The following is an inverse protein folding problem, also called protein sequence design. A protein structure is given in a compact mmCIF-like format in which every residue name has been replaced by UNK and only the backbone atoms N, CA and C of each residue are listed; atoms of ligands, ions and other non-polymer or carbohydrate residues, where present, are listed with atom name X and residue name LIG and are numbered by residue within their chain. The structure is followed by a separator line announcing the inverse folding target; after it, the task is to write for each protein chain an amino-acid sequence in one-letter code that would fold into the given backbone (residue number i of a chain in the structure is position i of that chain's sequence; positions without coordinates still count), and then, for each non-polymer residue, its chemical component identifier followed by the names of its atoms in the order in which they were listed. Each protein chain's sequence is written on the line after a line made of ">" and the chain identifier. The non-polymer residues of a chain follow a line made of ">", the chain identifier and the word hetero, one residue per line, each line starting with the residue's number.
data_IF_484145403933
#
_entry.id   IF_484145403933
#
_cell.length_a   1.000
_cell.length_b   1.000
_cell.length_c   1.000
_cell.angle_alpha   90.00
_cell.angle_beta   90.00
_cell.angle_gamma   90.00
#
_symmetry.space_group_name_H-M   'P 1'
#
loop_
_entity.id
_entity.type
_entity.pdbx_description
1 polymer ?
#
# COMPACT_ATOMS: atom_id res chain seq x y z
N UNK A 1 59.06 -37.96 -18.27
CA UNK A 1 58.65 -38.22 -17.02
C UNK A 1 59.22 -37.08 -16.06
N UNK A 2 58.04 -36.60 -14.88
CA UNK A 2 56.78 -36.74 -14.57
C UNK A 2 56.44 -34.95 -14.60
N UNK A 3 55.15 -34.91 -15.56
CA UNK A 3 53.94 -34.22 -15.54
C UNK A 3 53.28 -33.63 -13.66
N UNK A 4 53.67 -32.92 -13.36
CA UNK A 4 52.95 -32.77 -11.88
C UNK A 4 51.73 -31.69 -11.90
N UNK A 5 50.47 -32.34 -12.50
CA UNK A 5 49.54 -31.78 -12.03
C UNK A 5 48.94 -31.72 -10.63
N UNK A 6 49.14 -30.74 -9.71
CA UNK A 6 48.28 -29.59 -8.61
C UNK A 6 48.24 -28.53 -8.67
N UNK A 7 47.12 -27.88 -8.99
CA UNK A 7 46.36 -27.01 -8.21
C UNK A 7 45.07 -26.47 -9.18
N UNK A 8 44.23 -27.45 -9.21
CA UNK A 8 42.89 -26.90 -9.45
C UNK A 8 41.72 -26.46 -8.90
N UNK A 9 41.60 -25.27 -8.92
CA UNK A 9 40.46 -24.46 -8.68
C UNK A 9 39.84 -25.08 -7.51
N UNK A 10 39.65 -23.86 -6.29
CA UNK A 10 38.83 -23.70 -5.39
C UNK A 10 38.61 -22.34 -5.19
N UNK A 11 38.19 -21.34 -6.37
CA UNK A 11 37.82 -20.35 -6.30
C UNK A 11 36.52 -19.74 -5.71
N UNK A 12 36.16 -20.37 -4.80
CA UNK A 12 34.89 -20.22 -4.17
C UNK A 12 34.84 -18.22 -4.31
N UNK A 13 34.07 -17.76 -5.26
CA UNK A 13 33.63 -16.65 -5.43
C UNK A 13 32.64 -16.84 -4.59
N UNK A 14 32.56 -16.83 -2.74
CA UNK A 14 32.07 -15.89 -2.14
C UNK A 14 31.40 -14.50 -2.72
N UNK A 15 30.19 -14.28 -3.48
CA UNK A 15 29.67 -13.43 -3.33
C UNK A 15 29.14 -12.90 -2.12
N UNK A 16 29.82 -12.12 -1.10
CA UNK A 16 29.74 -11.79 0.14
C UNK A 16 28.21 -10.54 -0.03
N UNK A 17 27.48 -10.62 0.23
CA UNK A 17 26.19 -9.94 0.70
C UNK A 17 26.22 -9.50 2.06
N UNK A 18 26.98 -8.01 1.69
CA UNK A 18 27.48 -7.77 2.53
C UNK A 18 26.17 -6.99 3.82
N UNK A 19 26.29 -8.09 4.42
CA UNK A 19 25.32 -7.92 5.99
C UNK A 19 25.56 -7.01 6.61
N UNK A 20 25.28 -6.11 7.60
CA UNK A 20 25.96 -5.02 8.73
C UNK A 20 24.95 -5.50 9.40
N UNK A 21 25.53 -5.74 10.85
CA UNK A 21 24.90 -6.01 11.61
C UNK A 21 24.57 -4.95 12.46
N UNK A 22 23.90 -4.07 12.85
CA UNK A 22 23.36 -3.15 13.67
C UNK A 22 23.18 -3.64 15.31
N UNK A 23 23.97 -3.28 16.14
CA UNK A 23 23.58 -3.20 17.48
C UNK A 23 23.15 -2.40 18.48
N UNK A 24 21.76 -2.35 19.35
CA UNK A 24 21.56 -0.64 20.32
C UNK A 24 22.02 -0.97 21.33
N UNK A 25 22.98 0.36 21.72
CA UNK A 25 23.20 0.13 23.30
C UNK A 25 22.46 0.96 24.12
N UNK A 26 21.64 -0.19 24.70
CA UNK A 26 20.78 0.70 25.70
C UNK A 26 21.29 0.87 27.21
N UNK A 27 21.82 2.06 27.49
CA UNK A 27 22.58 2.03 28.32
C UNK A 27 22.63 3.99 29.26
N UNK A 28 21.15 4.33 28.39
CA UNK A 28 20.41 5.31 29.46
C UNK A 28 19.51 5.49 29.59
N UNK A 29 18.70 6.66 29.80
CA UNK A 29 17.22 6.96 29.61
C UNK A 29 17.35 8.68 29.02
N UNK A 30 16.12 9.35 28.88
CA UNK A 30 15.95 10.61 28.28
C UNK A 30 14.49 10.98 28.67
N UNK A 31 14.52 12.09 28.87
CA UNK A 31 13.61 12.72 29.63
C UNK A 31 12.68 13.54 28.10
N UNK A 32 11.66 13.95 28.20
CA UNK A 32 10.87 14.41 26.98
C UNK A 32 9.71 14.99 27.23
N UNK A 33 10.12 16.54 27.45
CA UNK A 33 9.13 17.51 27.39
C UNK A 33 8.11 17.59 27.00
N UNK A 34 6.74 17.64 27.34
CA UNK A 34 5.07 17.80 26.86
C UNK A 34 4.76 18.91 26.99
N UNK A 35 4.99 19.83 27.75
CA UNK A 35 5.03 21.30 28.54
C UNK A 35 4.01 21.07 29.52
N UNK A 36 3.21 20.15 29.70
CA UNK A 36 2.11 19.88 30.73
C UNK A 36 2.89 18.86 31.79
N UNK A 37 3.37 17.90 30.50
CA UNK A 37 3.93 16.91 31.31
C UNK A 37 5.83 16.03 31.23
N UNK A 38 6.40 15.57 31.80
CA UNK A 38 7.48 15.38 31.70
C UNK A 38 7.55 13.87 31.70
N UNK A 39 8.25 12.85 30.85
CA UNK A 39 8.24 11.65 30.82
C UNK A 39 9.79 11.29 30.75
N UNK A 40 10.10 10.33 31.47
CA UNK A 40 11.26 9.45 31.37
C UNK A 40 11.34 8.03 30.37
N UNK A 41 11.70 7.79 29.34
CA UNK A 41 12.09 7.13 28.08
C UNK A 41 13.60 6.19 28.53
N UNK A 42 13.14 4.89 28.10
CA UNK A 42 14.81 4.27 27.69
C UNK A 42 15.25 5.00 26.45
N UNK A 43 16.52 4.64 26.78
CA UNK A 43 17.30 5.41 25.05
C UNK A 43 18.67 4.45 24.98
N UNK A 44 19.16 4.22 23.63
CA UNK A 44 20.47 3.78 23.45
C UNK A 44 21.19 5.01 23.10
N UNK A 45 22.75 5.12 23.08
CA UNK A 45 23.46 6.00 22.50
C UNK A 45 24.31 6.84 21.63
N UNK A 46 24.54 4.71 21.22
CA UNK A 46 25.16 4.61 19.90
C UNK A 46 24.61 4.97 18.31
N UNK A 47 23.05 5.19 18.70
CA UNK A 47 22.30 5.95 16.95
C UNK A 47 21.04 7.10 17.03
N UNK A 48 20.76 7.34 16.34
CA UNK A 48 19.89 8.35 16.17
C UNK A 48 18.50 7.95 16.87
N UNK A 49 18.31 8.58 17.50
CA UNK A 49 17.08 8.47 18.21
C UNK A 49 15.91 9.24 17.79
N UNK A 50 15.09 9.24 18.13
CA UNK A 50 13.22 9.49 17.70
C UNK A 50 12.34 9.13 18.36
N UNK A 51 11.65 9.92 19.10
CA UNK A 51 10.76 9.10 20.32
C UNK A 51 9.60 10.44 20.39
N UNK A 52 8.32 9.40 20.08
CA UNK A 52 6.88 10.13 19.79
C UNK A 52 6.05 9.45 20.63
N UNK A 53 5.83 9.66 22.09
CA UNK A 53 5.55 9.06 23.54
C UNK A 53 5.95 7.96 23.36
N UNK A 54 5.07 6.63 23.82
CA UNK A 54 6.03 5.33 23.97
C UNK A 54 6.41 4.92 22.50
N UNK A 55 6.57 5.54 21.38
CA UNK A 55 7.11 4.81 20.53
C UNK A 55 8.61 5.42 20.38
N UNK A 56 9.62 4.56 20.18
CA UNK A 56 10.97 5.06 20.71
C UNK A 56 11.80 4.38 18.97
N UNK A 57 12.25 4.97 18.25
CA UNK A 57 12.75 4.79 17.10
C UNK A 57 14.17 4.91 16.93
N UNK A 58 15.37 3.57 16.22
CA UNK A 58 16.22 4.04 16.18
C UNK A 58 16.36 4.39 14.58
N UNK A 59 17.31 5.73 14.03
CA UNK A 59 17.39 6.23 12.68
C UNK A 59 18.76 6.02 11.93
N UNK A 60 19.24 5.30 10.84
CA UNK A 60 20.63 5.25 10.67
C UNK A 60 20.21 5.78 9.17
N UNK A 61 21.02 6.54 8.89
CA UNK A 61 21.41 7.01 7.90
C UNK A 61 22.60 6.58 7.25
N UNK A 62 22.60 5.92 5.46
CA UNK A 62 23.73 5.40 4.92
C UNK A 62 24.04 5.94 3.76
N UNK A 63 25.12 5.94 3.60
CA UNK A 63 25.21 6.01 1.63
C UNK A 63 25.10 4.84 0.82
N UNK A 64 24.30 4.54 0.14
CA UNK A 64 23.98 3.90 -0.99
C UNK A 64 22.94 3.64 -2.30
N UNK A 65 23.85 3.36 -3.22
CA UNK A 65 22.48 3.52 -4.31
C UNK A 65 21.57 2.41 -4.43
N UNK A 66 21.92 1.24 -3.65
CA UNK A 66 21.36 0.12 -3.80
C UNK A 66 20.14 -0.47 -3.22
N UNK A 67 18.53 -0.61 -2.73
CA UNK A 67 18.14 -0.80 -2.11
C UNK A 67 18.40 -2.21 -1.08
N UNK A 68 18.11 -1.75 0.66
CA UNK A 68 18.16 -2.48 1.48
C UNK A 68 17.31 -2.99 1.66
N UNK A 69 17.58 -4.20 2.37
CA UNK A 69 16.58 -5.44 3.08
C UNK A 69 17.09 -5.06 4.75
N UNK A 70 16.29 -4.94 5.73
CA UNK A 70 16.15 -5.12 6.94
C UNK A 70 15.71 -6.85 7.55
N UNK A 71 16.53 -7.20 8.08
CA UNK A 71 16.26 -8.80 8.44
C UNK A 71 16.61 -9.04 9.53
N UNK A 72 16.18 -10.15 10.56
CA UNK A 72 16.70 -10.96 12.31
C UNK A 72 16.72 -9.91 13.02
N UNK A 73 15.72 -9.15 13.32
CA UNK A 73 15.02 -8.43 14.23
C UNK A 73 15.39 -9.06 15.54
N UNK A 74 16.38 -8.68 16.65
CA UNK A 74 16.47 -9.41 17.86
C UNK A 74 15.88 -9.14 19.01
N UNK A 75 14.31 -9.22 19.60
CA UNK A 75 14.09 -8.51 21.13
C UNK A 75 14.50 -9.69 22.14
N UNK A 76 14.60 -8.55 23.07
CA UNK A 76 14.65 -9.08 24.71
C UNK A 76 13.66 -8.55 25.45
N UNK A 77 13.05 -9.05 26.32
CA UNK A 77 12.35 -8.39 27.58
C UNK A 77 12.68 -7.98 28.24
N UNK A 78 12.16 -6.43 28.36
CA UNK A 78 12.79 -5.56 28.78
C UNK A 78 12.96 -5.57 30.51
N UNK A 79 13.75 -5.44 30.91
CA UNK A 79 13.39 -5.40 33.01
C UNK A 79 12.77 -3.79 33.02
N UNK A 80 11.57 -4.30 34.34
CA UNK A 80 10.58 -3.63 35.02
C UNK A 80 11.52 -2.16 35.69
N UNK A 81 12.82 -2.39 35.58
CA UNK A 81 13.40 -1.20 35.88
C UNK A 81 14.06 -0.21 35.02
N UNK A 82 13.89 -0.42 33.81
CA UNK A 82 14.07 -0.06 32.70
C UNK A 82 13.06 0.17 31.80
N UNK A 83 11.80 0.03 31.98
CA UNK A 83 10.47 0.54 31.44
C UNK A 83 10.58 2.12 31.79
N UNK A 84 10.94 2.53 32.85
CA UNK A 84 10.42 4.35 33.34
C UNK A 84 8.89 4.31 33.02
N UNK A 85 8.58 4.89 32.14
CA UNK A 85 7.17 5.63 32.32
C UNK A 85 6.66 5.15 30.80
N UNK A 86 7.11 4.06 30.46
CA UNK A 86 6.48 3.59 29.13
C UNK A 86 5.36 3.02 29.80
N UNK A 87 4.41 3.27 28.96
CA UNK A 87 2.53 2.44 28.93
C UNK A 87 2.77 0.94 28.22
N UNK A 88 2.51 -0.27 28.58
CA UNK A 88 2.58 -0.90 27.84
C UNK A 88 1.35 -0.90 27.09
N UNK A 89 0.09 -0.45 27.48
CA UNK A 89 -1.12 -0.44 26.61
C UNK A 89 -0.82 0.51 25.70
N UNK A 90 -0.13 1.51 25.29
CA UNK A 90 0.19 2.60 24.80
C UNK A 90 1.20 2.38 23.26
N UNK A 91 2.21 0.33 23.82
CA UNK A 91 2.91 0.41 23.10
C UNK A 91 2.46 -0.56 21.97
N UNK A 92 2.90 -0.45 20.76
CA UNK A 92 2.69 -1.44 19.75
C UNK A 92 2.87 -2.83 19.85
N UNK A 93 1.91 -3.73 19.47
CA UNK A 93 2.48 -5.26 19.04
C UNK A 93 3.35 -5.34 17.90
N UNK A 94 2.97 -4.96 17.20
CA UNK A 94 3.47 -4.42 15.75
C UNK A 94 4.66 -3.79 15.53
N UNK A 95 5.86 -3.63 15.74
CA UNK A 95 6.61 -2.48 15.65
C UNK A 95 7.23 -2.29 14.12
N UNK A 96 6.92 -0.57 13.75
CA UNK A 96 7.10 -0.41 12.38
C UNK A 96 8.50 0.13 11.91
N UNK A 97 8.67 -0.30 10.33
CA UNK A 97 9.64 0.36 10.32
C UNK A 97 9.83 0.69 8.86
N UNK A 98 10.71 1.51 8.36
CA UNK A 98 11.01 2.44 7.15
C UNK A 98 12.19 2.53 6.21
N UNK A 99 12.56 2.07 5.17
CA UNK A 99 13.71 2.64 4.31
C UNK A 99 13.33 3.84 3.73
N UNK A 100 13.84 5.27 3.54
CA UNK A 100 13.24 6.53 2.97
C UNK A 100 14.47 6.68 1.75
N UNK A 101 14.22 6.55 0.58
CA UNK A 101 15.64 7.14 0.18
C UNK A 101 15.89 8.47 -0.67
N UNK A 102 17.11 8.99 -0.92
CA UNK A 102 16.76 10.43 -1.33
C UNK A 102 18.53 10.59 -1.67
N UNK A 103 18.06 11.52 -2.67
CA UNK A 103 19.15 12.11 -3.25
C UNK A 103 19.91 13.56 -2.47
N UNK A 104 21.18 13.31 -1.77
CA UNK A 104 22.09 14.12 -0.91
C UNK A 104 22.53 15.27 -2.22
N UNK A 105 22.60 16.59 -2.00
CA UNK A 105 23.04 17.57 -3.26
C UNK A 105 24.43 17.62 -2.69
N UNK A 106 24.48 17.56 -1.14
CA UNK A 106 25.80 18.43 -0.54
C UNK A 106 26.78 17.06 -0.79
N UNK A 107 26.33 15.88 -0.38
CA UNK A 107 27.26 14.34 -0.83
C UNK A 107 27.50 14.15 -2.22
N UNK A 108 26.90 14.71 -2.92
CA UNK A 108 26.24 14.24 -4.24
C UNK A 108 26.05 12.74 -4.50
N UNK A 109 25.23 12.15 -3.53
CA UNK A 109 25.36 10.94 -3.75
C UNK A 109 23.81 10.43 -2.90
N UNK A 110 23.52 9.27 -3.44
CA UNK A 110 22.25 8.56 -3.17
C UNK A 110 22.30 8.50 -1.96
N UNK A 111 21.03 8.42 -0.91
CA UNK A 111 21.12 8.54 0.76
C UNK A 111 20.31 7.35 1.28
N UNK A 112 20.29 6.54 2.15
CA UNK A 112 18.93 6.07 3.20
C UNK A 112 18.80 6.57 4.34
N UNK A 113 17.82 6.46 4.69
CA UNK A 113 17.46 6.88 6.15
C UNK A 113 16.48 5.78 6.48
N UNK A 114 17.09 4.83 7.31
CA UNK A 114 16.30 3.40 8.07
C UNK A 114 15.54 4.19 9.21
N UNK A 115 13.88 3.95 9.74
CA UNK A 115 13.90 4.03 10.64
C UNK A 115 12.81 2.81 11.42
N UNK A 116 13.01 2.30 12.60
CA UNK A 116 12.91 1.11 12.86
C UNK A 116 12.68 1.18 14.82
N UNK A 117 11.62 0.89 14.61
CA UNK A 117 10.82 0.65 15.93
C UNK A 117 11.30 0.05 17.28
N UNK A 118 11.66 0.22 17.94
CA UNK A 118 13.32 -0.12 19.31
C UNK A 118 12.27 -0.15 20.05
N UNK A 119 10.68 -0.67 20.49
CA UNK A 119 10.39 -1.27 21.47
C UNK A 119 8.46 -1.84 21.28
N UNK A 120 8.30 -3.33 21.54
CA UNK A 120 7.16 -3.45 21.54
C UNK A 120 6.56 -4.16 22.79
N UNK A 121 5.47 -4.39 22.38
CA UNK A 121 4.56 -5.45 24.01
C UNK A 121 3.69 -6.46 23.36
N UNK A 122 4.53 -7.34 23.70
CA UNK A 122 3.73 -8.48 23.78
C UNK A 122 3.31 -9.58 24.50
N UNK A 123 1.94 -10.21 25.42
CA UNK A 123 1.93 -11.08 25.80
C UNK A 123 1.94 -10.09 27.81
N UNK A 124 1.63 -9.40 27.64
CA UNK A 124 1.63 -8.53 28.85
C UNK A 124 3.39 -7.94 29.25
N UNK A 125 4.27 -7.88 28.23
CA UNK A 125 5.93 -7.25 28.56
C UNK A 125 6.28 -7.08 27.32
N UNK A 126 6.82 -5.67 27.99
CA UNK A 126 7.48 -4.48 26.70
C UNK A 126 9.14 -5.80 26.33
N UNK A 127 9.09 -5.47 25.47
CA UNK A 127 10.44 -5.88 24.32
C UNK A 127 11.16 -4.59 23.88
N UNK A 128 12.42 -4.92 23.91
CA UNK A 128 13.23 -3.66 23.53
C UNK A 128 14.24 -4.50 22.04
N UNK A 129 14.26 -3.86 21.16
CA UNK A 129 15.32 -4.20 19.96
C UNK A 129 16.70 -4.16 20.00
N UNK A 130 17.21 -5.48 20.49
CA UNK A 130 18.58 -5.33 20.47
C UNK A 130 19.29 -5.15 19.62
N UNK A 131 19.44 -6.11 17.99
CA UNK A 131 19.85 -5.96 17.05
C UNK A 131 18.77 -6.17 16.22
N UNK A 132 19.74 -5.62 14.70
CA UNK A 132 19.19 -6.32 13.35
C UNK A 132 20.04 -6.54 12.49
N UNK A 133 20.39 -6.95 11.18
CA UNK A 133 20.46 -6.67 9.79
C UNK A 133 20.37 -6.40 8.73
N UNK A 134 20.84 -5.26 8.53
CA UNK A 134 21.09 -4.54 7.22
C UNK A 134 21.55 -5.09 5.84
N UNK A 135 20.87 -5.33 4.48
CA UNK A 135 21.33 -6.42 3.20
C UNK A 135 21.55 -5.30 2.76
N UNK A 136 22.80 -5.16 1.81
CA UNK A 136 21.82 -4.72 -0.02
C UNK A 136 21.49 -5.67 -0.45
N UNK A 137 20.86 -5.23 -1.41
CA UNK A 137 20.26 -6.07 -2.55
C UNK A 137 20.78 -5.66 -4.18
N UNK A 138 20.71 -6.28 -5.02
CA UNK A 138 21.43 -5.74 -6.88
C UNK A 138 20.35 -4.87 -7.40
N UNK A 139 19.13 -4.56 -6.62
CA UNK A 139 18.27 -3.43 -7.45
C UNK A 139 18.56 -1.98 -6.73
N UNK A 140 18.95 -1.41 -7.70
CA UNK A 140 18.92 0.06 -7.66
C UNK A 140 17.79 0.79 -6.73
N UNK A 141 18.00 2.23 -6.15
CA UNK A 141 17.58 2.63 -4.90
C UNK A 141 16.69 3.48 -5.54
N UNK A 142 17.50 4.07 -6.88
CA UNK A 142 16.41 4.61 -7.93
C UNK A 142 15.51 4.49 -8.88
N UNK A 143 15.69 3.28 -8.86
CA UNK A 143 14.34 2.09 -9.34
C UNK A 143 12.84 2.43 -8.40
N UNK A 144 12.97 2.78 -6.89
CA UNK A 144 12.21 2.93 -5.96
C UNK A 144 11.53 4.23 -5.90
N UNK A 145 11.75 5.60 -6.67
CA UNK A 145 12.19 6.88 -6.97
C UNK A 145 11.45 7.13 -8.47
N UNK A 146 10.45 5.99 -9.23
CA UNK A 146 9.96 6.28 -10.18
C UNK A 146 8.50 7.35 -9.59
N UNK A 147 8.50 8.81 -9.21
CA UNK A 147 7.23 9.16 -9.54
C UNK A 147 6.31 8.49 -10.43
N UNK A 148 5.12 8.63 -9.53
CA UNK A 148 3.98 8.20 -9.83
C UNK A 148 4.03 7.13 -11.15
N UNK A 149 3.90 6.03 -11.41
CA UNK A 149 3.26 4.91 -12.08
C UNK A 149 2.08 5.39 -12.29
N UNK A 150 1.35 6.42 -12.73
CA UNK A 150 0.11 6.72 -13.42
C UNK A 150 -0.54 5.60 -13.36
N UNK A 151 -1.62 4.97 -12.88
CA UNK A 151 -2.38 4.20 -13.39
C UNK A 151 -3.87 4.60 -13.90
N UNK A 152 -4.04 4.02 -15.35
CA UNK A 152 -4.80 4.16 -16.08
C UNK A 152 -4.65 5.84 -16.71
N UNK A 153 -5.57 6.60 -17.24
CA UNK A 153 -5.48 7.90 -18.47
C UNK A 153 -5.37 8.28 -17.35
N UNK A 154 -4.54 9.63 -17.93
CA UNK A 154 -5.28 10.91 -17.07
C UNK A 154 -6.39 11.69 -18.16
N UNK A 155 -6.81 11.13 -19.24
CA UNK A 155 -7.68 11.88 -19.80
C UNK A 155 -9.29 11.67 -19.16
N UNK A 156 -9.92 12.98 -18.99
CA UNK A 156 -10.96 13.07 -18.16
C UNK A 156 -12.19 12.09 -19.37
N UNK A 157 -12.57 10.92 -18.74
CA UNK A 157 -13.82 10.55 -19.94
C UNK A 157 -14.91 11.26 -20.07
N UNK A 158 -16.02 12.21 -19.56
CA UNK A 158 -16.49 13.38 -18.95
C UNK A 158 -16.20 14.17 -19.94
N UNK A 159 -15.40 14.76 -20.82
CA UNK A 159 -14.95 15.98 -21.26
C UNK A 159 -16.02 16.02 -22.26
N UNK A 160 -16.89 14.93 -22.94
CA UNK A 160 -17.63 15.36 -23.95
C UNK A 160 -18.71 14.10 -23.82
N UNK A 161 -20.19 14.13 -24.40
CA UNK A 161 -20.68 13.21 -24.09
C UNK A 161 -22.26 13.42 -22.79
N UNK A 162 -23.13 12.87 -23.18
CA UNK A 162 -24.39 12.62 -22.05
C UNK A 162 -24.34 11.73 -21.17
N UNK A 163 -23.85 12.08 -19.57
CA UNK A 163 -23.63 11.23 -18.62
C UNK A 163 -24.69 11.54 -17.52
N UNK A 164 -24.98 10.47 -17.00
CA UNK A 164 -26.28 9.99 -16.32
C UNK A 164 -25.46 9.17 -15.08
N UNK A 165 -25.52 9.99 -13.35
CA UNK A 165 -24.62 9.39 -12.47
C UNK A 165 -25.36 9.13 -11.36
N UNK A 166 -24.98 7.43 -11.22
CA UNK A 166 -25.45 6.65 -10.11
C UNK A 166 -24.54 6.45 -9.06
N UNK A 167 -25.89 6.71 -8.08
CA UNK A 167 -24.97 5.74 -6.75
C UNK A 167 -25.34 4.62 -6.67
N UNK A 168 -23.68 4.18 -5.50
CA UNK A 168 -24.14 2.76 -5.04
C UNK A 168 -23.61 2.47 -3.62
N UNK A 169 -24.58 2.28 -3.17
CA UNK A 169 -24.18 1.85 -1.27
C UNK A 169 -23.23 0.68 -1.30
N UNK A 170 -23.24 -0.72 -1.92
CA UNK A 170 -22.60 -1.33 -1.40
C UNK A 170 -22.00 -1.75 -2.74
N UNK A 171 -20.17 -2.78 -2.51
CA UNK A 171 -19.67 -3.14 -3.22
C UNK A 171 -20.70 -4.69 -3.74
N UNK A 172 -20.90 -4.61 -5.34
CA UNK A 172 -21.31 -5.82 -6.19
C UNK A 172 -21.90 -6.04 -7.18
N UNK A 173 -22.19 -7.07 -7.98
CA UNK A 173 -22.66 -6.73 -9.04
C UNK A 173 -23.91 -6.23 -9.21
N UNK A 174 -24.36 -4.96 -10.43
CA UNK A 174 -25.85 -4.26 -10.62
C UNK A 174 -26.13 -4.96 -11.77
N UNK A 175 -27.21 -4.75 -12.29
CA UNK A 175 -28.11 -4.90 -13.49
C UNK A 175 -28.86 -3.67 -13.81
N UNK A 176 -28.66 -3.27 -14.72
CA UNK A 176 -29.30 -1.93 -15.53
C UNK A 176 -30.44 -2.71 -16.65
N UNK A 177 -31.93 -2.15 -16.80
CA UNK A 177 -33.07 -2.96 -17.12
C UNK A 177 -33.94 -1.84 -17.87
N UNK A 178 -34.68 -2.09 -18.87
CA UNK A 178 -35.31 -1.52 -19.93
C UNK A 178 -36.19 -0.90 -18.59
N UNK A 179 -36.39 -1.57 -17.84
CA UNK A 179 -37.24 -0.64 -16.84
C UNK A 179 -36.46 0.48 -15.55
N UNK A 180 -35.33 0.20 -15.75
CA UNK A 180 -34.31 1.05 -14.86
C UNK A 180 -34.76 2.37 -15.63
N UNK A 181 -33.71 2.51 -16.75
CA UNK A 181 -33.79 3.49 -17.76
C UNK A 181 -35.19 3.70 -17.69
N UNK A 182 -36.35 3.73 -17.97
CA UNK A 182 -37.32 4.34 -17.78
C UNK A 182 -38.10 4.81 -16.80
N UNK A 183 -37.62 4.43 -15.58
CA UNK A 183 -38.00 4.63 -14.68
C UNK A 183 -37.29 5.92 -14.03
N UNK A 184 -35.90 6.06 -14.10
CA UNK A 184 -34.68 7.22 -13.95
C UNK A 184 -35.04 8.10 -15.61
N UNK A 185 -35.93 8.47 -16.32
CA UNK A 185 -36.17 9.40 -17.22
C UNK A 185 -35.34 9.50 -18.52
N UNK A 186 -34.36 7.91 -19.03
CA UNK A 186 -34.26 7.52 -19.98
C UNK A 186 -34.82 6.68 -20.56
N UNK A 187 -35.47 7.26 -22.12
CA UNK A 187 -35.65 6.40 -22.90
C UNK A 187 -35.07 5.50 -23.38
N UNK A 188 -35.64 4.36 -23.22
CA UNK A 188 -34.89 3.10 -24.27
C UNK A 188 -35.37 3.20 -25.74
N UNK A 189 -36.20 3.70 -26.16
CA UNK A 189 -36.05 3.95 -27.61
C UNK A 189 -34.64 5.09 -28.45
N UNK A 190 -34.32 5.58 -27.23
CA UNK A 190 -33.37 6.89 -27.67
C UNK A 190 -31.78 6.18 -27.66
N UNK A 191 -31.70 5.48 -26.86
CA UNK A 191 -30.28 4.70 -26.26
C UNK A 191 -30.09 3.22 -26.91
N UNK A 192 -28.87 3.06 -27.26
CA UNK A 192 -28.47 1.69 -28.29
C UNK A 192 -27.82 0.86 -27.14
N UNK A 193 -28.20 -0.33 -26.20
CA UNK A 193 -27.42 -1.25 -25.20
C UNK A 193 -25.95 -1.69 -26.07
N UNK A 194 -25.46 -1.19 -27.00
CA UNK A 194 -24.13 -1.63 -27.44
C UNK A 194 -23.24 -0.59 -27.19
N UNK A 195 -24.22 0.75 -27.18
CA UNK A 195 -23.24 1.89 -26.86
C UNK A 195 -23.38 2.50 -24.78
N UNK A 196 -24.16 1.32 -23.94
CA UNK A 196 -23.81 1.75 -23.12
C UNK A 196 -22.13 1.52 -21.91
N UNK A 197 -22.20 2.34 -21.46
CA UNK A 197 -20.58 2.13 -20.92
C UNK A 197 -21.16 2.76 -19.13
N UNK A 198 -19.90 2.57 -18.47
CA UNK A 198 -19.71 2.55 -17.45
C UNK A 198 -18.15 3.53 -16.86
N UNK A 199 -18.30 4.56 -16.32
CA UNK A 199 -16.98 4.93 -15.62
C UNK A 199 -16.90 5.21 -14.14
N UNK A 200 -16.17 4.58 -13.52
CA UNK A 200 -15.82 4.76 -11.89
C UNK A 200 -14.86 4.49 -11.38
N UNK A 201 -14.26 4.78 -10.36
CA UNK A 201 -13.09 4.22 -9.80
C UNK A 201 -13.57 3.28 -8.03
N UNK A 202 -14.18 3.02 -7.78
CA UNK A 202 -15.11 3.18 -6.17
C UNK A 202 -15.23 4.47 -6.14
N UNK A 203 -15.87 4.18 -4.54
CA UNK A 203 -15.73 5.38 -3.53
C UNK A 203 -15.01 4.97 -2.25
N UNK A 204 -14.39 3.93 -2.26
CA UNK A 204 -13.02 3.58 -0.89
C UNK A 204 -12.52 4.93 -0.36
N UNK A 205 -12.34 5.06 1.04
CA UNK A 205 -12.26 6.19 1.82
C UNK A 205 -10.26 6.29 0.86
N UNK A 206 -9.89 7.53 0.75
CA UNK A 206 -8.79 7.69 0.41
C UNK A 206 -7.66 7.56 1.70
N UNK A 207 -6.66 6.65 0.97
CA UNK A 207 -5.31 6.86 2.51
C UNK A 207 -5.28 7.97 3.08
N UNK A 208 -5.26 7.86 4.63
CA UNK A 208 -4.37 9.17 5.49
C UNK A 208 -3.37 9.81 4.83
N UNK A 209 -2.31 8.22 4.15
CA UNK A 209 -0.65 8.42 3.98
C UNK A 209 -0.59 8.93 2.64
N UNK A 210 -0.62 10.14 2.49
CA UNK A 210 -0.80 11.27 0.88
C UNK A 210 0.56 11.04 0.48
N UNK A 211 1.72 10.21 0.95
CA UNK A 211 2.44 9.72 -0.18
C UNK A 211 2.19 8.28 -0.88
N UNK A 212 2.33 8.49 -1.72
CA UNK A 212 2.68 7.84 -3.04
C UNK A 212 3.74 6.70 -2.86
N UNK A 213 3.48 5.61 -2.12
CA UNK A 213 4.13 4.44 -1.60
C UNK A 213 5.43 4.08 -2.73
N UNK A 214 6.68 4.77 -2.31
CA UNK A 214 7.69 4.41 -2.21
C UNK A 214 7.74 3.06 -1.98
N UNK A 215 7.99 2.23 -2.77
CA UNK A 215 8.14 0.82 -2.91
C UNK A 215 9.85 0.26 -1.37
N UNK A 216 9.31 -0.37 -0.86
CA UNK A 216 10.22 -1.15 -0.42
C UNK A 216 9.41 -2.37 0.91
N UNK A 217 10.59 -3.40 0.35
CA UNK A 217 10.16 -4.79 1.04
C UNK A 217 9.57 -6.14 0.71
N UNK A 218 8.66 -5.55 -0.56
CA UNK A 218 7.97 -6.83 -0.93
C UNK A 218 8.39 -6.51 -2.39
N UNK A 219 8.84 -7.35 -3.42
CA UNK A 219 9.12 -7.44 -4.47
C UNK A 219 7.34 -8.14 -5.32
N UNK A 220 6.20 -7.29 -5.37
CA UNK A 220 5.47 -8.06 -5.23
C UNK A 220 4.40 -6.97 -4.17
N UNK A 221 4.12 -5.90 -4.84
CA UNK A 221 2.49 -5.09 -5.20
C UNK A 221 2.22 -4.29 -3.47
N UNK A 222 2.41 -3.06 -3.35
CA UNK A 222 2.08 -2.58 -2.28
C UNK A 222 1.10 -1.21 -3.06
N UNK A 223 0.55 -0.71 -3.76
CA UNK A 223 -0.26 0.16 -4.23
C UNK A 223 -1.77 0.73 -4.14
N UNK A 224 -0.78 1.99 -3.30
CA UNK A 224 -1.44 3.12 -3.31
C UNK A 224 -2.33 3.49 -4.84
N UNK A 225 -2.52 3.11 -5.89
CA UNK A 225 -3.13 3.43 -6.89
C UNK A 225 -4.34 4.36 -6.77
N UNK A 226 -3.62 5.48 -6.64
CA UNK A 226 -4.93 6.75 -7.50
C UNK A 226 -4.82 6.68 -8.95
N UNK A 227 -5.68 6.60 -9.68
CA UNK A 227 -6.41 6.48 -10.76
C UNK A 227 -6.58 7.90 -11.16
N UNK A 228 -5.51 8.88 -12.62
CA UNK A 228 -5.38 10.21 -12.55
C UNK A 228 -7.23 10.56 -12.94
N UNK A 229 -7.71 9.63 -13.66
CA UNK A 229 -9.08 9.67 -14.32
C UNK A 229 -9.81 8.73 -13.64
N UNK A 230 -11.31 8.92 -14.11
CA UNK A 230 -11.94 7.54 -14.10
C UNK A 230 -11.72 6.57 -15.23
N UNK A 231 -12.46 5.24 -14.95
CA UNK A 231 -11.66 4.27 -15.49
C UNK A 231 -12.91 3.74 -16.15
N UNK A 232 -13.34 3.09 -17.35
CA UNK A 232 -14.21 2.42 -18.21
C UNK A 232 -13.98 1.14 -17.23
N UNK A 233 -15.35 0.29 -16.70
CA UNK A 233 -15.52 -1.02 -16.63
C UNK A 233 -15.86 -1.71 -17.61
N UNK A 234 -15.41 -2.46 -17.71
CA UNK A 234 -15.79 -3.92 -18.67
C UNK A 234 -17.62 -4.34 -18.24
N UNK A 235 -18.17 -4.10 -18.85
CA UNK A 235 -19.72 -4.59 -18.52
C UNK A 235 -20.04 -5.82 -19.63
N UNK A 236 -21.07 -6.57 -19.01
CA UNK A 236 -21.61 -7.43 -19.55
C UNK A 236 -23.24 -7.28 -20.20
N UNK A 237 -23.39 -6.98 -21.60
CA UNK A 237 -24.82 -6.97 -22.08
C UNK A 237 -25.51 -8.32 -22.67
N UNK A 238 -26.80 -8.44 -22.32
CA UNK A 238 -27.68 -9.65 -22.65
C UNK A 238 -28.40 -8.79 -23.77
N UNK A 239 -28.51 -9.43 -24.64
CA UNK A 239 -29.83 -9.25 -25.49
C UNK A 239 -29.55 -7.52 -26.38
N UNK A 240 -28.16 -7.11 -26.92
CA UNK A 240 -28.04 -5.97 -27.55
C UNK A 240 -28.08 -6.22 -28.74
N UNK A 241 -28.35 -7.45 -29.46
CA UNK A 241 -27.64 -7.61 -30.68
C UNK A 241 -28.69 -6.50 -32.10
N UNK A 242 -29.42 -6.25 -31.31
CA UNK A 242 -30.62 -5.75 -32.28
C UNK A 242 -30.32 -4.04 -32.46
N UNK A 243 -29.52 -3.76 -31.45
CA UNK A 243 -29.63 -1.78 -30.67
C UNK A 243 -30.60 -1.75 -30.15
N UNK A 244 -32.02 -2.34 -29.57
CA UNK A 244 -32.73 -1.76 -28.68
C UNK A 244 -32.98 -2.71 -27.36
N UNK A 245 -33.25 -2.15 -26.37
CA UNK A 245 -33.79 -2.26 -25.55
C UNK A 245 -34.65 -3.05 -25.55
N UNK A 246 -35.06 -3.94 -25.64
CA UNK A 246 -35.99 -4.88 -25.28
C UNK A 246 -36.10 -5.64 -23.64
N UNK A 247 -37.42 -5.66 -23.10
CA UNK A 247 -37.84 -6.47 -22.01
C UNK A 247 -36.83 -7.08 -21.37
N UNK A 248 -36.55 -8.16 -21.48
CA UNK A 248 -35.38 -9.43 -21.40
C UNK A 248 -33.80 -8.89 -21.31
N UNK A 249 -33.83 -7.42 -21.87
CA UNK A 249 -32.23 -7.33 -22.31
C UNK A 249 -31.62 -6.47 -20.94
N UNK A 250 -30.56 -7.17 -20.95
CA UNK A 250 -29.67 -6.03 -19.43
C UNK A 250 -28.43 -5.80 -19.58
N UNK A 251 -27.87 -4.68 -19.06
CA UNK A 251 -26.17 -4.75 -18.73
C UNK A 251 -25.95 -5.41 -17.13
N UNK A 252 -25.05 -5.98 -16.91
CA UNK A 252 -24.38 -5.95 -15.48
C UNK A 252 -23.16 -5.32 -15.48
N UNK A 253 -22.55 -5.04 -14.56
CA UNK A 253 -21.39 -4.64 -14.29
C UNK A 253 -21.40 -4.63 -12.56
N UNK A 254 -19.96 -4.95 -12.30
CA UNK A 254 -19.66 -4.59 -10.92
C UNK A 254 -18.85 -3.44 -10.58
N UNK A 255 -19.57 -2.77 -9.91
CA UNK A 255 -19.17 -1.83 -8.90
C UNK A 255 -19.16 -1.85 -6.84
N UNK A 256 -17.74 -1.19 -7.12
CA UNK A 256 -17.15 -1.12 -5.29
C UNK A 256 -18.04 0.14 -4.73
N UNK A 257 -18.52 0.05 -3.55
CA UNK A 257 -19.18 0.92 -3.03
C UNK A 257 -18.23 1.35 -2.01
N UNK A 258 -18.54 2.17 -1.14
CA UNK A 258 -18.14 3.47 -0.34
C UNK A 258 -16.85 2.57 0.79
N UNK A 259 -17.58 1.32 1.55
CA UNK A 259 -16.85 0.47 2.38
C UNK A 259 -15.91 -0.40 1.90
N UNK A 260 -15.36 -0.67 2.82
CA UNK A 260 -14.20 -1.91 2.10
C UNK A 260 -13.67 -2.71 2.69
N UNK A 261 -13.36 -3.88 2.38
CA UNK A 261 -12.95 -5.38 2.76
C UNK A 261 -11.73 -5.60 2.72
N UNK A 262 -10.89 -6.54 3.79
CA UNK A 262 -9.48 -6.50 3.56
C UNK A 262 -8.42 -5.69 2.58
N UNK A 263 -8.49 -4.69 2.65
CA UNK A 263 -7.96 -3.36 1.86
C UNK A 263 -6.51 -3.32 1.98
N UNK A 264 -5.98 -3.68 3.34
CA UNK A 264 -4.26 -3.09 4.31
C UNK A 264 -3.90 -4.70 4.12
N UNK A 265 -2.90 -4.58 3.61
CA UNK A 265 -1.63 -5.70 4.44
C UNK A 265 -1.95 -5.93 6.02
N UNK A 266 -1.71 -6.74 6.94
CA UNK A 266 -1.58 -6.88 8.24
C UNK A 266 -1.00 -8.21 8.62
N UNK A 267 -0.33 -8.30 9.82
CA UNK A 267 0.30 -9.64 10.36
C UNK A 267 -0.09 -10.17 9.34
N UNK A 268 -1.46 -11.15 9.39
CA UNK A 268 -2.25 -12.22 8.80
C UNK A 268 -2.42 -12.57 7.25
N UNK A 269 -2.28 -11.14 6.76
CA UNK A 269 -2.82 -11.07 5.35
C UNK A 269 -1.63 -10.61 4.66
N UNK A 270 0.22 -11.12 4.91
CA UNK A 270 0.72 -10.49 3.98
C UNK A 270 0.71 -10.49 2.40
N UNK A 271 -0.12 -11.50 2.01
CA UNK A 271 0.11 -11.70 0.27
C UNK A 271 -0.57 -11.59 -0.46
N UNK A 272 -0.15 -10.61 -1.68
CA UNK A 272 -1.02 -9.91 -2.64
C UNK A 272 -0.93 -8.54 -3.02
N UNK A 273 -1.66 -7.82 -3.46
CA UNK A 273 -1.74 -5.92 -3.90
C UNK A 273 -2.88 -5.43 -2.79
N UNK A 274 -1.97 -5.42 -2.00
CA UNK A 274 -2.92 -4.58 -0.98
C UNK A 274 -2.11 -2.92 -0.73
N UNK A 275 -3.17 -2.10 -0.40
CA UNK A 275 -2.51 -1.09 0.44
C UNK A 275 -1.81 -1.51 1.94
N UNK A 276 -0.95 -0.49 2.12
CA UNK A 276 -0.22 -0.55 3.05
C UNK A 276 -1.20 0.00 4.67
N UNK A 277 -1.25 -0.63 5.48
CA UNK A 277 -1.65 0.04 6.62
C UNK A 277 -0.81 1.20 7.70
N UNK A 278 -1.06 2.32 7.71
CA UNK A 278 -0.29 3.15 8.50
C UNK A 278 -1.05 3.77 9.81
N UNK A 279 -2.18 3.37 10.21
CA UNK A 279 -2.71 3.30 11.87
C UNK A 279 -1.89 2.21 12.48
N UNK A 280 -2.78 2.14 13.40
CA UNK A 280 -2.46 1.13 14.47
C UNK A 280 -3.29 0.32 14.70
N UNK A 281 -4.65 0.02 14.06
CA UNK A 281 -6.06 -0.89 13.67
C UNK A 281 -5.54 -1.69 12.80
N UNK A 282 -5.52 -3.06 12.69
CA UNK A 282 -5.35 -4.01 11.92
C UNK A 282 -6.66 -4.33 11.41
N UNK A 283 -7.79 -3.39 11.53
CA UNK A 283 -9.39 -3.75 11.17
C UNK A 283 -9.36 -4.53 9.63
N UNK A 284 -9.91 -5.84 9.01
CA UNK A 284 -10.43 -5.91 8.34
C UNK A 284 -11.28 -5.07 7.31
N UNK A 285 -12.14 -4.44 8.31
CA UNK A 285 -13.32 -3.30 7.46
C UNK A 285 -13.06 -2.18 7.72
N UNK A 286 -13.28 -1.44 6.76
CA UNK A 286 -12.84 0.26 6.63
C UNK A 286 -14.37 0.59 6.55
N UNK A 287 -14.55 1.62 6.74
CA UNK A 287 -15.84 2.29 6.48
C UNK A 287 -15.56 3.40 5.88
N UNK A 288 -15.78 3.80 5.13
CA UNK A 288 -15.94 5.70 4.74
C UNK A 288 -16.65 6.07 5.40
N UNK A 289 -16.14 7.36 6.39
CA UNK A 289 -16.23 8.35 7.71
C UNK A 289 -16.74 9.76 6.35
N UNK A 290 -16.62 9.64 5.26
CA UNK A 290 -17.11 10.76 4.75
C UNK A 290 -18.06 11.13 3.74
N UNK A 291 -18.61 9.61 3.60
CA UNK A 291 -19.27 9.45 2.07
C UNK A 291 -20.22 8.01 2.47
N UNK A 292 -21.28 8.30 2.10
CA UNK A 292 -22.25 6.80 2.20
C UNK A 292 -22.35 6.03 0.73
N UNK A 293 -22.08 6.80 -0.06
CA UNK A 293 -22.10 6.35 -1.70
C UNK A 293 -20.87 6.42 -2.55
N UNK A 294 -20.64 5.56 -3.34
CA UNK A 294 -19.69 5.59 -4.41
C UNK A 294 -20.23 5.88 -5.85
N UNK A 295 -19.90 6.56 -6.68
CA UNK A 295 -20.80 7.44 -7.57
C UNK A 295 -20.08 6.78 -9.08
N UNK A 296 -21.29 6.30 -10.29
CA UNK A 296 -20.29 5.95 -11.05
C UNK A 296 -21.16 7.20 -12.31
N UNK A 297 -20.85 6.87 -13.32
CA UNK A 297 -21.79 7.64 -14.62
C UNK A 297 -22.13 6.81 -15.45
N UNK A 298 -22.76 6.92 -16.43
CA UNK A 298 -23.40 5.87 -17.64
C UNK A 298 -23.05 6.73 -18.82
N UNK A 299 -23.25 6.28 -19.86
CA UNK A 299 -23.29 6.94 -20.98
C UNK A 299 -23.78 5.98 -22.22
N UNK A 300 -24.63 6.72 -22.88
CA UNK A 300 -24.63 5.75 -24.49
C UNK A 300 -24.57 6.63 -25.62
N UNK A 301 -24.02 8.03 -26.01
CA UNK A 301 -23.12 8.38 -27.34
C UNK A 301 -22.21 8.89 -27.58
N UNK A 302 -21.08 8.14 -26.81
CA UNK A 302 -19.93 8.17 -27.48
C UNK A 302 -19.21 7.15 -27.60
N UNK A 303 -20.37 5.98 -28.46
CA UNK A 303 -19.91 4.68 -29.33
C UNK A 303 -19.95 3.18 -28.29
N UNK A 304 -19.59 2.40 -28.37
CA UNK A 304 -19.97 0.92 -28.14
C UNK A 304 -18.50 1.13 -26.66
N UNK A 305 -19.63 0.56 -26.16
CA UNK A 305 -18.41 0.35 -24.22
C UNK A 305 -17.67 -0.99 -24.19
N UNK A 306 -17.16 -0.61 -23.16
CA UNK A 306 -15.89 -2.05 -23.38
C UNK A 306 -16.77 -3.08 -22.63
N UNK A 307 -16.52 -4.38 -23.49
CA UNK A 307 -16.90 -5.39 -22.72
C UNK A 307 -16.28 -6.33 -21.74
N UNK A 308 -17.06 -7.25 -21.14
CA UNK A 308 -15.84 -8.42 -20.34
C UNK A 308 -14.95 -9.25 -21.21
N UNK A 309 -14.14 -9.92 -21.14
CA UNK A 309 -13.17 -10.83 -22.24
C UNK A 309 -13.62 -12.18 -21.48
N UNK A 310 -13.69 -12.78 -22.34
CA UNK A 310 -14.18 -14.14 -22.15
C UNK A 310 -12.55 -14.99 -22.16
N UNK A 311 -12.13 -15.36 -21.04
CA UNK A 311 -10.79 -16.03 -20.78
C UNK A 311 -11.14 -17.70 -20.83
N UNK A 312 -10.85 -17.95 -22.88
CA UNK A 312 -10.93 -19.62 -23.16
C UNK A 312 -9.52 -19.98 -22.20
N UNK A 313 -9.95 -20.88 -20.90
CA UNK A 313 -8.55 -21.85 -20.39
C UNK A 313 -8.59 -22.81 -21.51
N UNK A 314 -7.62 -22.61 -22.01
CA UNK A 314 -7.13 -23.47 -23.17
C UNK A 314 -5.89 -24.03 -22.46
#
# INVERSE_FOLDING_TARGET
>A
MKFKIYLFVFFLLSIFNYSQKITLAWDGYKEVDYGSEKFVYPSFSNHGIRMEADAIFVNIGLKTALQLKLDKLVWEVMPTKDIKDLRINSVTSNPKSSIDYYFSTEDNAQKANISVQAIKAENNKIYRLVSFEITESNLKASNLSDNGKKAGTTENPLKSGNFYKIKVDKSGIFKITKQFLQQNGINPSNVNPKNFRIYGNGGLMLPEFNQQIYSSFDVGNTVNLKYDALQEDAIQVIGEEDGVWNDNDYAIFYAQGPNGYNLFKNSTNVNGNRRKESRDDESGNVVNIYEDFSYYFINFDIGEGKRVQIINNE
#
